data_IF_081913914437
#
_entry.id   IF_081913914437
#
_cell.length_a   1.000
_cell.length_b   1.000
_cell.length_c   1.000
_cell.angle_alpha   90.00
_cell.angle_beta   90.00
_cell.angle_gamma   90.00
#
_symmetry.space_group_name_H-M   'P 1'
#
loop_
_entity.id
_entity.type
_entity.pdbx_description
1 polymer ?
#
# COMPACT_ATOMS: atom_id res chain seq x y z
N UNK A 1 17.16 6.73 12.49
CA UNK A 1 18.65 6.51 12.45
C UNK A 1 18.62 7.77 11.76
N UNK A 2 19.33 8.49 13.01
CA UNK A 2 19.37 9.97 12.80
C UNK A 2 20.78 10.64 12.05
N UNK A 3 20.17 10.97 10.70
CA UNK A 3 20.85 11.59 9.44
C UNK A 3 21.72 12.99 10.17
N UNK A 4 22.65 12.75 10.61
CA UNK A 4 24.16 13.97 10.70
C UNK A 4 23.95 15.10 9.65
N UNK A 5 23.52 16.02 9.66
CA UNK A 5 23.28 17.09 8.73
C UNK A 5 24.31 18.16 9.00
N UNK A 6 25.50 17.88 8.50
CA UNK A 6 26.48 19.03 9.43
C UNK A 6 26.49 20.02 8.35
N UNK A 7 25.59 20.90 9.17
CA UNK A 7 25.54 22.65 8.29
C UNK A 7 26.61 23.66 9.34
N UNK A 8 27.51 23.69 8.10
CA UNK A 8 28.22 24.74 9.17
C UNK A 8 27.63 25.91 8.77
N UNK A 9 27.20 26.13 9.62
CA UNK A 9 26.51 27.49 9.73
C UNK A 9 28.10 29.02 9.94
N UNK A 10 28.41 29.46 8.77
CA UNK A 10 28.71 31.06 9.37
C UNK A 10 27.74 31.91 10.09
N UNK A 11 28.28 32.08 11.42
CA UNK A 11 27.38 32.64 12.34
C UNK A 11 28.68 34.34 11.79
N UNK A 12 28.19 35.14 11.35
CA UNK A 12 28.29 36.52 11.02
C UNK A 12 27.16 37.43 11.26
N UNK A 13 27.72 37.69 12.47
CA UNK A 13 26.77 39.28 13.39
C UNK A 13 25.25 39.62 13.40
N UNK A 14 25.21 39.97 14.64
CA UNK A 14 24.28 40.68 15.43
C UNK A 14 23.80 41.82 14.46
N UNK A 15 22.17 42.45 14.31
CA UNK A 15 21.94 43.25 14.62
C UNK A 15 20.88 43.73 15.13
N UNK A 16 20.26 44.42 16.20
CA UNK A 16 19.40 45.28 16.69
C UNK A 16 17.94 45.39 16.43
N UNK A 17 16.59 44.61 16.88
CA UNK A 17 15.40 44.81 16.33
C UNK A 17 15.11 46.09 16.66
N UNK A 18 15.41 46.97 16.17
CA UNK A 18 14.54 49.06 16.62
C UNK A 18 13.27 48.69 15.82
N UNK A 19 12.59 49.78 16.78
CA UNK A 19 10.68 49.69 16.36
C UNK A 19 10.59 50.45 15.06
N UNK A 20 9.10 49.52 14.96
CA UNK A 20 8.52 50.07 13.73
C UNK A 20 8.90 50.95 12.97
N UNK A 21 8.71 50.87 11.46
CA UNK A 21 9.14 52.07 10.50
C UNK A 21 7.20 51.69 9.32
N UNK A 22 6.61 52.70 9.11
CA UNK A 22 5.43 52.69 8.16
C UNK A 22 6.37 52.02 6.93
N UNK A 23 5.40 51.15 5.66
CA UNK A 23 5.60 50.45 4.62
C UNK A 23 5.23 51.85 3.32
N UNK A 24 6.56 52.27 2.94
CA UNK A 24 5.95 52.59 2.37
C UNK A 24 7.32 52.44 1.03
N UNK A 25 7.07 51.70 -0.01
CA UNK A 25 7.72 51.65 -1.29
C UNK A 25 9.16 50.71 -1.04
N UNK A 26 9.00 49.47 -1.37
CA UNK A 26 9.71 48.15 -1.07
C UNK A 26 9.79 47.88 -2.98
N UNK A 27 10.88 48.25 -3.35
CA UNK A 27 11.31 47.79 -4.46
C UNK A 27 12.39 46.69 -4.29
N UNK A 28 11.44 45.22 -4.66
CA UNK A 28 12.19 44.33 -4.67
C UNK A 28 13.64 44.36 -4.93
N UNK A 29 14.70 43.26 -4.15
CA UNK A 29 15.88 43.40 -4.42
C UNK A 29 16.21 42.56 -5.33
N UNK A 30 16.94 43.02 -6.47
CA UNK A 30 17.71 42.04 -7.88
C UNK A 30 18.18 40.96 -7.11
N UNK A 31 17.34 39.80 -7.54
CA UNK A 31 17.34 38.30 -7.70
C UNK A 31 18.82 38.07 -7.68
N UNK A 32 19.86 37.87 -7.02
CA UNK A 32 21.28 37.54 -7.23
C UNK A 32 20.36 36.10 -7.40
N UNK A 33 21.02 35.40 -8.66
CA UNK A 33 21.18 33.86 -8.98
C UNK A 33 22.53 33.64 -8.57
N UNK A 34 22.63 33.49 -7.54
CA UNK A 34 24.17 33.00 -6.86
C UNK A 34 23.86 31.03 -7.14
N UNK A 35 24.69 31.49 -8.42
CA UNK A 35 25.36 29.80 -8.97
C UNK A 35 25.72 28.66 -7.88
N UNK A 36 24.58 28.00 -7.62
CA UNK A 36 24.86 26.87 -6.79
C UNK A 36 25.77 25.66 -8.13
N UNK A 37 26.33 25.69 -8.99
CA UNK A 37 27.23 24.97 -9.42
C UNK A 37 28.21 24.50 -8.81
N UNK A 38 28.32 22.85 -8.53
CA UNK A 38 29.41 22.35 -8.00
C UNK A 38 30.21 22.15 -9.26
N UNK A 39 31.68 22.20 -8.86
CA UNK A 39 32.41 22.30 -10.02
C UNK A 39 32.69 21.13 -11.31
N UNK A 40 32.52 19.86 -10.49
CA UNK A 40 32.14 18.79 -11.60
C UNK A 40 31.18 18.71 -12.35
N UNK A 41 30.22 19.56 -12.79
CA UNK A 41 29.10 18.84 -13.18
C UNK A 41 28.55 17.42 -13.41
N UNK A 42 28.59 16.96 -12.02
CA UNK A 42 27.78 15.57 -12.08
C UNK A 42 27.19 16.04 -10.91
N UNK A 43 25.60 16.29 -11.10
CA UNK A 43 24.46 15.32 -10.61
C UNK A 43 24.23 13.69 -9.63
N UNK A 44 24.88 14.19 -8.29
CA UNK A 44 24.90 12.71 -7.80
C UNK A 44 23.42 12.61 -7.52
N UNK A 45 22.66 12.77 -7.89
CA UNK A 45 21.32 11.85 -7.69
C UNK A 45 21.63 10.62 -6.87
N UNK A 46 21.47 10.41 -5.71
CA UNK A 46 21.58 8.89 -4.91
C UNK A 46 19.85 8.91 -4.80
N UNK A 47 19.62 8.14 -5.51
CA UNK A 47 18.55 7.39 -6.05
C UNK A 47 18.54 6.21 -4.77
N UNK A 48 17.76 6.80 -3.48
CA UNK A 48 17.56 5.68 -2.58
C UNK A 48 16.27 4.61 -3.27
N UNK A 49 16.74 3.49 -3.70
CA UNK A 49 16.30 1.73 -3.66
C UNK A 49 16.00 0.82 -2.43
N UNK A 50 15.40 1.52 -2.16
CA UNK A 50 15.13 0.45 -0.88
C UNK A 50 15.09 -1.30 -1.01
N UNK A 51 16.22 -1.53 -1.59
CA UNK A 51 15.77 -3.26 -1.73
C UNK A 51 15.04 -3.82 -0.60
N UNK A 52 14.04 -4.44 -0.84
CA UNK A 52 13.34 -5.17 -0.02
C UNK A 52 13.30 -6.83 -0.84
N UNK A 53 14.45 -7.40 0.24
CA UNK A 53 14.53 -8.78 -0.34
C UNK A 53 13.07 -9.70 -0.15
N UNK A 54 12.43 -9.34 -1.05
CA UNK A 54 11.43 -10.12 -0.76
C UNK A 54 11.44 -11.61 -1.22
N UNK A 55 11.62 -13.19 -0.92
CA UNK A 55 11.55 -13.81 -1.56
C UNK A 55 10.64 -14.32 -1.94
N UNK A 56 10.39 -14.13 -3.56
CA UNK A 56 9.14 -15.54 -4.23
C UNK A 56 8.89 -16.43 -4.04
N UNK A 57 8.53 -17.24 -3.38
CA UNK A 57 8.41 -18.57 -3.55
C UNK A 57 7.45 -18.80 -4.98
N UNK A 58 8.30 -18.58 -6.55
CA UNK A 58 7.76 -19.02 -7.83
C UNK A 58 7.16 -20.53 -7.87
N UNK A 59 5.57 -20.73 -7.40
CA UNK A 59 5.04 -21.39 -7.42
C UNK A 59 4.82 -21.36 -9.12
N UNK A 60 5.18 -22.18 -9.76
CA UNK A 60 4.70 -22.51 -11.84
C UNK A 60 3.23 -23.66 -10.97
N UNK A 61 2.67 -23.00 -11.59
CA UNK A 61 1.07 -22.99 -12.35
C UNK A 61 1.34 -23.58 -13.46
N UNK A 62 1.18 -24.82 -13.78
CA UNK A 62 0.90 -25.43 -14.97
C UNK A 62 -1.06 -25.47 -15.26
N UNK A 63 -1.60 -24.48 -16.29
CA UNK A 63 -2.47 -24.29 -16.27
C UNK A 63 -3.11 -25.80 -17.35
N UNK A 64 -3.91 -26.53 -16.78
CA UNK A 64 -4.62 -28.05 -17.93
C UNK A 64 -5.43 -27.92 -17.79
N UNK A 65 -6.31 -26.98 -19.36
CA UNK A 65 -8.12 -27.03 -19.57
C UNK A 65 -8.27 -28.13 -19.61
N UNK A 66 -8.90 -29.30 -18.74
CA UNK A 66 -9.11 -30.55 -19.24
C UNK A 66 -10.52 -30.41 -18.58
N UNK A 67 -11.80 -30.34 -19.01
CA UNK A 67 -12.84 -30.49 -18.88
C UNK A 67 -13.59 -31.80 -18.58
N UNK A 68 -13.63 -31.93 -17.12
CA UNK A 68 -14.18 -33.43 -16.44
C UNK A 68 -15.20 -33.15 -15.82
N UNK A 69 -16.01 -33.96 -15.42
CA UNK A 69 -17.05 -33.44 -13.99
C UNK A 69 -16.80 -34.44 -12.99
N UNK A 70 -16.59 -34.83 -11.91
CA UNK A 70 -16.68 -35.83 -10.82
C UNK A 70 -15.09 -35.37 -10.23
N UNK A 71 -15.38 -34.59 -9.29
CA UNK A 71 -13.95 -34.64 -7.79
C UNK A 71 -12.98 -34.49 -8.34
N UNK A 72 -12.69 -33.24 -7.84
CA UNK A 72 -11.72 -32.62 -8.59
C UNK A 72 -10.50 -32.80 -7.23
N UNK A 73 -9.31 -33.80 -7.58
CA UNK A 73 -8.16 -34.01 -6.91
C UNK A 73 -7.02 -33.15 -6.57
N UNK A 74 -7.24 -32.33 -5.47
CA UNK A 74 -6.18 -31.15 -5.54
C UNK A 74 -4.65 -31.28 -6.22
N UNK A 75 -4.34 -30.88 -7.46
CA UNK A 75 -3.68 -31.03 -8.44
C UNK A 75 -2.31 -30.94 -7.59
N UNK A 76 -1.84 -32.76 -7.49
CA UNK A 76 -0.25 -33.43 -7.10
C UNK A 76 -0.16 -33.69 -5.63
N UNK A 77 -1.73 -33.71 -4.78
CA UNK A 77 -2.03 -34.38 -3.49
C UNK A 77 -2.87 -35.80 -3.57
N UNK A 78 -3.27 -35.95 -4.75
CA UNK A 78 -4.41 -36.61 -4.49
C UNK A 78 -5.33 -36.89 -3.61
N UNK A 79 -5.38 -36.29 -2.71
CA UNK A 79 -6.08 -36.09 -1.37
C UNK A 79 -7.53 -34.88 -2.03
N UNK A 80 -8.92 -35.68 -1.76
CA UNK A 80 -10.10 -35.25 -2.20
C UNK A 80 -10.43 -34.60 -1.19
N UNK A 81 -10.57 -33.15 -1.16
CA UNK A 81 -11.43 -32.14 0.13
C UNK A 81 -12.09 -32.98 0.87
N UNK A 82 -12.31 -32.96 1.86
CA UNK A 82 -13.20 -33.24 3.15
C UNK A 82 -15.07 -33.05 2.34
N UNK A 83 -14.83 -31.69 1.84
CA UNK A 83 -16.10 -31.26 1.58
C UNK A 83 -17.02 -31.71 -0.32
N UNK A 84 -15.93 -32.03 -0.38
CA UNK A 84 -16.36 -32.90 -2.00
C UNK A 84 -17.53 -33.79 -1.55
N UNK A 85 -17.66 -34.44 -0.66
CA UNK A 85 -18.93 -35.49 -0.65
C UNK A 85 -20.21 -34.33 -0.07
N UNK A 86 -19.70 -33.08 -0.09
CA UNK A 86 -21.07 -31.73 0.54
C UNK A 86 -21.05 -31.07 -0.93
N UNK A 87 -21.77 -31.16 -1.81
CA UNK A 87 -21.40 -30.02 -3.19
C UNK A 87 -22.58 -28.65 -2.39
N UNK A 88 -23.93 -29.18 -2.34
CA UNK A 88 -24.40 -27.50 -1.57
C UNK A 88 -23.91 -27.04 -0.16
N UNK A 89 -23.06 -27.55 0.32
CA UNK A 89 -22.27 -26.79 1.35
C UNK A 89 -21.04 -26.15 0.67
N UNK A 90 -20.62 -26.36 -0.43
CA UNK A 90 -19.44 -25.50 -1.17
C UNK A 90 -19.67 -24.68 -2.24
N UNK A 91 -21.12 -25.20 -2.19
CA UNK A 91 -21.79 -23.88 -3.37
C UNK A 91 -22.36 -22.66 -2.38
N UNK A 92 -23.01 -23.39 -1.45
CA UNK A 92 -22.99 -21.87 -0.41
C UNK A 92 -22.35 -21.15 0.02
N UNK A 93 -20.82 -21.51 0.57
CA UNK A 93 -19.66 -21.05 0.41
C UNK A 93 -19.36 -19.94 -0.87
N UNK A 94 -19.04 -20.52 -1.92
CA UNK A 94 -19.00 -19.93 -3.13
C UNK A 94 -20.09 -18.87 -3.46
N UNK A 95 -21.26 -18.86 -2.94
CA UNK A 95 -22.26 -17.77 -3.17
C UNK A 95 -21.99 -16.96 -1.99
N UNK A 96 -21.65 -17.13 -0.93
CA UNK A 96 -21.61 -15.76 0.17
C UNK A 96 -20.14 -15.04 -0.30
N UNK A 97 -19.34 -16.04 -0.50
CA UNK A 97 -17.60 -15.36 -0.44
C UNK A 97 -18.23 -14.42 -1.80
N UNK A 98 -18.52 -15.15 -2.85
CA UNK A 98 -18.96 -13.70 -4.09
C UNK A 98 -20.03 -12.95 -3.96
N UNK A 99 -21.32 -13.17 -2.92
CA UNK A 99 -21.49 -11.80 -2.78
C UNK A 99 -21.21 -10.68 -2.20
N UNK A 100 -20.24 -11.15 -0.61
CA UNK A 100 -19.21 -10.28 -0.07
C UNK A 100 -18.69 -9.53 -1.38
N UNK A 101 -17.41 -10.45 -1.84
CA UNK A 101 -16.73 -9.45 -3.28
C UNK A 101 -18.00 -8.61 -4.04
N UNK A 102 -18.92 -8.95 -4.58
CA UNK A 102 -19.96 -7.74 -4.89
C UNK A 102 -20.32 -6.56 -4.26
N UNK A 103 -20.52 -6.55 -2.47
CA UNK A 103 -20.40 -5.44 -1.96
C UNK A 103 -19.25 -4.56 -1.47
N UNK A 104 -18.06 -5.37 -2.19
CA UNK A 104 -16.92 -4.08 -1.82
C UNK A 104 -16.05 -4.35 -1.13
N UNK A 105 -16.61 -5.82 -0.01
CA UNK A 105 -15.63 -6.12 1.02
C UNK A 105 -14.80 -7.05 0.62
N UNK A 106 -13.13 -6.65 1.09
CA UNK A 106 -12.47 -7.27 1.05
C UNK A 106 -12.17 -9.00 1.81
N UNK A 107 -12.16 -9.75 0.93
CA UNK A 107 -11.81 -11.18 1.21
C UNK A 107 -10.90 -11.47 1.59
N UNK A 108 -10.32 -11.16 3.26
CA UNK A 108 -9.31 -11.72 3.93
C UNK A 108 -9.27 -13.33 4.33
N UNK A 109 -8.60 -14.31 4.16
CA UNK A 109 -8.05 -15.24 5.19
C UNK A 109 -9.06 -15.70 6.36
N UNK A 110 -9.20 -15.00 7.33
CA UNK A 110 -9.67 -14.76 8.19
C UNK A 110 -11.26 -14.77 8.29
N UNK A 111 -12.19 -13.93 7.11
CA UNK A 111 -12.81 -13.66 6.82
C UNK A 111 -13.50 -14.97 6.20
N UNK A 112 -12.91 -15.97 5.44
CA UNK A 112 -13.55 -16.79 4.45
C UNK A 112 -13.32 -18.19 5.59
N UNK A 113 -12.62 -17.98 6.44
CA UNK A 113 -12.27 -19.13 7.49
C UNK A 113 -13.66 -19.22 8.43
N UNK A 114 -13.81 -18.10 8.53
CA UNK A 114 -14.80 -17.79 9.51
C UNK A 114 -16.62 -18.14 8.95
N UNK A 115 -16.84 -17.43 7.25
CA UNK A 115 -17.64 -18.01 6.98
C UNK A 115 -17.92 -19.10 6.57
N UNK A 116 -16.56 -20.56 6.03
CA UNK A 116 -17.01 -21.54 6.05
C UNK A 116 -17.38 -22.36 7.31
N UNK A 117 -16.84 -21.91 8.29
CA UNK A 117 -16.85 -22.69 9.29
C UNK A 117 -18.66 -22.10 10.25
N UNK A 118 -19.41 -21.24 9.96
CA UNK A 118 -20.02 -20.65 10.28
C UNK A 118 -20.87 -21.41 9.02
N UNK A 119 -20.78 -21.37 8.02
CA UNK A 119 -22.33 -22.60 7.22
C UNK A 119 -21.73 -24.12 7.61
N UNK A 120 -20.58 -24.40 7.67
CA UNK A 120 -20.54 -25.58 8.21
C UNK A 120 -21.26 -25.87 9.22
N UNK A 121 -21.30 -25.34 10.65
CA UNK A 121 -21.78 -25.07 11.45
C UNK A 121 -23.27 -25.43 11.75
N UNK A 122 -24.14 -24.34 10.52
CA UNK A 122 -25.14 -24.23 10.56
C UNK A 122 -26.02 -25.28 9.90
N UNK A 123 -25.23 -26.06 8.86
CA UNK A 123 -25.89 -27.24 7.50
C UNK A 123 -25.34 -28.44 8.33
N UNK A 124 -24.52 -28.56 9.00
CA UNK A 124 -23.56 -29.92 9.30
C UNK A 124 -22.70 -29.96 10.27
N UNK A 125 -23.11 -29.93 11.72
CA UNK A 125 -22.30 -29.41 13.13
C UNK A 125 -21.74 -30.49 12.79
N UNK A 126 -21.87 -31.65 13.01
CA UNK A 126 -20.94 -33.27 13.10
C UNK A 126 -19.88 -32.84 11.82
N UNK A 127 -19.85 -32.51 10.77
CA UNK A 127 -18.62 -32.39 10.12
C UNK A 127 -17.42 -31.66 10.58
N UNK A 128 -17.92 -30.83 12.13
CA UNK A 128 -16.78 -30.07 12.45
C UNK A 128 -15.81 -31.11 13.68
N UNK A 129 -16.03 -31.39 13.79
CA UNK A 129 -15.34 -32.99 14.78
C UNK A 129 -14.39 -33.26 13.73
N UNK A 130 -14.36 -33.32 12.31
CA UNK A 130 -13.36 -33.92 11.64
C UNK A 130 -12.79 -33.24 10.99
N UNK A 131 -13.06 -31.83 10.75
CA UNK A 131 -13.20 -30.82 9.63
C UNK A 131 -12.37 -29.66 10.59
N UNK A 132 -10.85 -29.44 9.54
CA UNK A 132 -9.95 -28.39 10.22
C UNK A 132 -9.95 -27.68 8.92
N UNK A 133 -10.37 -26.31 8.92
CA UNK A 133 -10.08 -25.55 7.61
C UNK A 133 -8.54 -25.08 7.83
N UNK A 134 -7.53 -25.68 6.75
CA UNK A 134 -7.06 -25.37 6.53
C UNK A 134 -6.89 -23.88 6.14
N UNK A 135 -5.27 -22.90 6.25
CA UNK A 135 -5.06 -22.05 5.52
C UNK A 135 -5.29 -21.72 4.18
N UNK A 136 -5.17 -22.62 2.98
CA UNK A 136 -5.15 -22.77 1.87
C UNK A 136 -6.62 -23.45 1.53
N UNK A 137 -7.29 -22.72 0.91
CA UNK A 137 -8.92 -22.58 0.60
C UNK A 137 -8.81 -22.49 -0.88
N UNK A 138 -8.19 -23.49 -1.68
CA UNK A 138 -8.26 -23.57 -3.07
C UNK A 138 -9.36 -23.93 -3.91
N UNK A 139 -10.52 -23.91 -3.23
CA UNK A 139 -11.92 -24.50 -3.94
C UNK A 139 -12.48 -23.35 -5.03
N UNK A 140 -12.32 -22.18 -4.23
CA UNK A 140 -11.94 -21.39 -4.99
C UNK A 140 -11.31 -20.89 -6.06
N UNK A 141 -11.48 -20.39 -7.24
CA UNK A 141 -10.00 -20.57 -8.40
C UNK A 141 -9.32 -19.10 -7.93
N UNK A 142 -9.23 -18.44 -6.68
CA UNK A 142 -8.94 -17.38 -6.53
C UNK A 142 -7.43 -17.33 -6.22
N UNK A 143 -6.45 -16.27 -7.07
CA UNK A 143 -5.28 -16.33 -5.89
C UNK A 143 -5.11 -15.05 -4.72
N UNK A 144 -4.34 -15.46 -4.12
CA UNK A 144 -3.65 -14.40 -2.97
C UNK A 144 -3.07 -13.22 -3.84
N UNK A 145 -3.64 -12.03 -3.50
CA UNK A 145 -3.00 -10.59 -4.19
C UNK A 145 -2.31 -9.93 -2.78
N UNK A 146 -1.15 -9.58 -3.11
CA UNK A 146 -0.64 -8.40 -2.08
C UNK A 146 -1.38 -7.14 -2.66
N UNK A 147 -2.10 -6.56 -1.81
CA UNK A 147 -2.24 -4.91 -2.17
C UNK A 147 -0.63 -4.45 -2.49
N UNK A 148 -0.82 -3.66 -3.97
CA UNK A 148 0.14 -3.10 -4.20
C UNK A 148 0.06 -1.52 -3.72
N UNK A 149 1.33 -1.47 -3.10
CA UNK A 149 1.88 -0.27 -2.41
C UNK A 149 1.70 0.43 -3.28
N UNK A 150 1.60 0.58 -4.73
CA UNK A 150 1.63 2.02 -5.51
C UNK A 150 0.22 2.55 -5.55
N UNK A 151 0.47 4.17 -5.18
CA UNK A 151 -0.48 4.93 -5.04
C UNK A 151 -1.35 4.97 -6.24
N UNK A 152 -2.51 4.07 -6.15
CA UNK A 152 -3.84 4.34 -7.22
C UNK A 152 -3.49 4.88 -8.24
N UNK A 153 -3.49 6.29 -7.76
CA UNK A 153 -3.67 7.44 -8.82
C UNK A 153 -2.78 8.37 -8.81
N UNK A 154 -1.49 7.89 -9.57
CA UNK A 154 -0.30 9.17 -9.26
C UNK A 154 -1.12 9.56 -10.59
N UNK A 155 -1.07 11.29 -11.12
CA UNK A 155 -1.30 11.70 -11.89
C UNK A 155 0.26 11.61 -13.02
N UNK A 156 -0.47 11.67 -14.38
CA UNK A 156 1.10 11.26 -15.32
C UNK A 156 1.92 12.47 -15.04
N UNK A 157 1.72 13.74 -14.38
CA UNK A 157 2.56 14.79 -14.37
C UNK A 157 2.84 15.09 -13.15
N UNK A 158 2.36 13.80 -11.95
CA UNK A 158 2.66 13.88 -10.88
C UNK A 158 4.64 14.63 -10.33
N UNK A 159 5.36 14.28 -10.45
CA UNK A 159 6.54 14.91 -10.82
C UNK A 159 6.52 15.87 -10.79
N UNK A 160 5.97 16.75 -11.96
CA UNK A 160 6.00 18.26 -11.86
C UNK A 160 5.43 19.20 -10.79
N UNK A 161 3.85 18.26 -10.59
CA UNK A 161 3.19 19.06 -9.75
C UNK A 161 3.96 18.76 -8.16
N UNK A 162 4.71 17.78 -7.63
CA UNK A 162 5.14 17.71 -6.70
C UNK A 162 6.34 18.39 -6.20
N UNK A 163 7.57 18.71 -7.77
CA UNK A 163 8.14 19.87 -7.74
C UNK A 163 7.45 21.28 -7.46
N UNK A 164 6.80 21.48 -8.25
CA UNK A 164 6.12 23.25 -8.16
C UNK A 164 5.68 23.29 -7.00
N UNK A 165 4.84 22.42 -6.15
CA UNK A 165 4.70 21.93 -4.65
C UNK A 165 5.94 22.40 -3.86
N UNK A 166 6.83 21.49 -4.01
CA UNK A 166 8.05 21.98 -3.39
C UNK A 166 8.47 23.55 -3.22
N UNK A 167 8.76 23.81 -4.30
CA UNK A 167 9.31 24.98 -4.64
C UNK A 167 8.47 26.63 -4.17
N UNK A 168 7.20 25.91 -4.36
CA UNK A 168 6.18 27.22 -3.00
C UNK A 168 6.47 27.02 -1.84
N UNK A 169 6.61 25.95 -1.31
CA UNK A 169 6.97 25.71 0.46
C UNK A 169 8.50 26.36 0.30
N UNK A 170 9.41 26.40 -0.35
CA UNK A 170 10.53 27.27 0.00
C UNK A 170 10.48 28.40 -0.43
N UNK A 171 9.38 28.57 -1.44
CA UNK A 171 9.29 30.43 -1.14
C UNK A 171 8.59 30.89 -0.35
N UNK A 172 7.93 30.65 0.33
CA UNK A 172 6.92 30.98 1.40
C UNK A 172 7.86 30.55 2.66
N UNK A 173 9.03 30.06 3.14
CA UNK A 173 9.70 29.53 3.86
C UNK A 173 10.60 30.49 3.92
N UNK A 174 11.00 31.12 2.76
CA UNK A 174 11.90 32.20 2.44
C UNK A 174 11.47 33.56 2.48
N UNK A 175 10.32 33.53 2.02
CA UNK A 175 9.60 35.21 2.14
C UNK A 175 9.10 35.50 3.58
N UNK A 176 8.38 34.46 4.28
CA UNK A 176 8.09 34.84 5.83
C UNK A 176 9.32 34.83 6.75
N UNK A 177 10.62 33.93 6.53
CA UNK A 177 11.48 33.70 7.24
C UNK A 177 10.36 32.54 8.00
N UNK A 178 10.18 31.78 7.76
CA UNK A 178 9.53 31.18 8.73
C UNK A 178 10.61 30.17 9.21
N UNK A 179 10.83 29.76 10.69
CA UNK A 179 11.62 28.84 10.89
C UNK A 179 11.16 27.11 11.06
N UNK A 180 12.11 26.39 10.18
CA UNK A 180 12.30 25.02 10.24
C UNK A 180 11.07 24.60 11.15
N UNK A 181 11.54 24.72 12.58
CA UNK A 181 10.91 24.32 13.96
C UNK A 181 9.26 24.58 13.56
N UNK A 182 9.03 25.47 12.72
CA UNK A 182 7.41 25.70 12.85
C UNK A 182 6.74 24.81 11.87
N UNK A 183 7.57 24.35 10.98
CA UNK A 183 6.56 23.55 10.23
C UNK A 183 6.27 21.90 10.08
N UNK A 184 5.03 22.24 10.53
CA UNK A 184 4.49 21.10 11.39
C UNK A 184 3.89 20.16 10.35
N UNK A 185 3.80 18.95 9.95
CA UNK A 185 3.42 18.12 8.90
C UNK A 185 1.92 17.78 9.24
N UNK A 186 0.78 18.37 9.06
CA UNK A 186 -0.49 17.67 9.00
C UNK A 186 -1.12 16.43 8.02
N UNK A 187 -0.73 15.53 8.22
CA UNK A 187 -1.28 14.54 7.54
C UNK A 187 -2.24 13.43 8.72
N UNK A 188 -3.30 13.70 7.42
CA UNK A 188 -4.66 13.16 8.11
C UNK A 188 -4.81 11.14 7.88
N UNK A 189 -4.02 10.53 8.94
CA UNK A 189 -4.00 9.08 9.33
C UNK A 189 -5.67 8.66 9.51
N UNK A 190 -6.52 8.73 8.54
CA UNK A 190 -7.55 7.57 9.24
C UNK A 190 -7.33 6.27 10.32
N UNK A 191 -7.97 6.11 10.97
CA UNK A 191 -7.26 4.88 11.76
C UNK A 191 -8.58 4.20 11.39
N UNK A 192 -9.02 3.04 10.36
CA UNK A 192 -9.98 2.21 10.34
C UNK A 192 -9.82 1.20 11.04
N UNK A 193 -10.32 0.53 12.00
CA UNK A 193 -10.50 -0.62 12.72
C UNK A 193 -11.10 -1.72 11.74
N UNK A 194 -10.11 -1.99 10.85
CA UNK A 194 -10.71 -3.36 9.64
C UNK A 194 -9.41 -4.48 10.32
N UNK A 195 -9.47 -5.33 9.99
CA UNK A 195 -9.00 -6.80 10.70
C UNK A 195 -7.96 -6.58 8.72
N UNK A 196 -7.30 -5.67 8.58
CA UNK A 196 -7.17 -5.51 7.23
C UNK A 196 -5.77 -6.12 7.08
N UNK A 197 -5.83 -7.48 6.42
CA UNK A 197 -4.62 -7.83 5.98
C UNK A 197 -4.01 -7.51 4.73
N UNK A 198 -2.92 -7.30 4.53
CA UNK A 198 -2.47 -6.45 2.98
C UNK A 198 -2.69 -7.86 1.99
N UNK A 199 -3.61 -8.48 1.99
CA UNK A 199 -3.49 -10.33 1.34
C UNK A 199 -5.50 -10.33 0.92
N UNK A 200 -5.32 -10.21 -0.34
CA UNK A 200 -6.98 -10.65 -0.23
C UNK A 200 -7.21 -11.46 -1.54
N UNK A 201 -7.82 -12.30 -1.22
CA UNK A 201 -8.01 -13.08 -2.38
C UNK A 201 -9.18 -12.70 -3.70
N UNK A 202 -8.45 -13.29 -5.08
CA UNK A 202 -9.14 -12.46 -6.41
C UNK A 202 -9.10 -13.55 -7.18
N UNK A 203 -10.09 -13.61 -8.28
CA UNK A 203 -10.21 -14.78 -9.88
C UNK A 203 -8.85 -14.82 -9.60
N UNK A 204 -8.26 -15.77 -10.48
CA UNK A 204 -7.17 -15.60 -10.79
C UNK A 204 -7.77 -15.72 -12.16
N UNK A 205 -6.68 -14.32 -12.77
CA UNK A 205 -6.74 -13.91 -14.51
C UNK A 205 -7.22 -12.44 -13.98
N UNK A 206 -8.17 -12.16 -13.26
CA UNK A 206 -8.59 -10.62 -13.59
C UNK A 206 -7.46 -9.45 -13.30
N UNK A 207 -7.21 -8.85 -14.10
CA UNK A 207 -6.27 -7.93 -13.98
C UNK A 207 -6.78 -6.60 -13.77
#
# INVERSE_FOLDING_TARGET
>A
MYLKCSTRVNRARAAHFGAGHPLSNFSPPPLGLGNLLSDDGKLIAKRYSPQVDIQEEEWMVEENEGECCSSHALAGSGRVGVLSRYPEIVDSIKTRLADLRKSGVCIGRLLTRTIILAIIQDKCPELLKSFKCSETYSVMDWSLRHGTRAAAHLLANANKVCERTFFRLVHLINFYDIPPELIINMDQTSVMLMVANNKSFNPKGER
#
